data_IF_869611200794
#
_entry.id   IF_869611200794
#
_cell.length_a   1.000
_cell.length_b   1.000
_cell.length_c   1.000
_cell.angle_alpha   90.00
_cell.angle_beta   90.00
_cell.angle_gamma   90.00
#
_symmetry.space_group_name_H-M   'P 1'
#
loop_
_entity.id
_entity.type
_entity.pdbx_description
1 polymer ?
#
# COMPACT_ATOMS: atom_id res chain seq x y z
N UNK A 1 -7.04 13.04 -13.71
CA UNK A 1 -5.14 13.22 -13.09
C UNK A 1 -4.86 11.83 -13.07
N UNK A 2 -3.75 11.71 -13.58
CA UNK A 2 -2.73 10.37 -13.30
C UNK A 2 -2.23 10.58 -11.17
N UNK A 3 -2.77 9.63 -10.58
CA UNK A 3 -1.69 9.89 -9.38
C UNK A 3 -1.22 8.72 -9.55
N UNK A 4 0.01 9.14 -8.25
CA UNK A 4 1.10 8.37 -8.07
C UNK A 4 0.82 7.14 -7.11
N UNK A 5 0.88 5.78 -7.06
CA UNK A 5 0.29 4.98 -6.02
C UNK A 5 1.44 4.64 -5.83
N UNK A 6 1.72 4.15 -4.17
CA UNK A 6 2.90 3.22 -3.59
C UNK A 6 2.08 2.08 -3.25
N UNK A 7 1.95 0.95 -4.09
CA UNK A 7 1.39 -0.83 -3.62
C UNK A 7 2.56 -1.26 -3.01
N UNK A 8 2.12 -1.69 -1.93
CA UNK A 8 3.14 -2.66 -0.48
C UNK A 8 2.18 -4.11 -0.65
N UNK A 9 3.02 -4.80 -1.29
CA UNK A 9 2.61 -6.23 -1.10
C UNK A 9 3.36 -7.23 -1.71
N UNK A 10 3.98 -8.17 -0.74
CA UNK A 10 5.15 -9.43 -1.05
C UNK A 10 4.65 -10.39 -1.27
N UNK A 11 3.69 -10.54 -2.19
CA UNK A 11 3.01 -11.50 -2.82
C UNK A 11 3.24 -11.39 -4.37
N UNK A 12 4.32 -11.75 -5.31
CA UNK A 12 4.47 -11.12 -6.75
C UNK A 12 3.56 -11.16 -7.71
N UNK A 13 3.05 -12.25 -7.72
CA UNK A 13 1.34 -12.43 -8.66
C UNK A 13 0.39 -11.20 -8.14
N UNK A 14 -0.46 -11.16 -6.98
CA UNK A 14 -1.06 -10.31 -6.33
C UNK A 14 -0.45 -8.91 -7.05
N UNK A 15 1.03 -8.28 -6.44
CA UNK A 15 1.45 -6.99 -6.66
C UNK A 15 0.94 -6.84 -8.10
N UNK A 16 1.38 -7.66 -9.64
CA UNK A 16 1.65 -7.38 -10.38
C UNK A 16 0.16 -7.30 -11.19
N UNK A 17 -0.37 -8.15 -10.99
CA UNK A 17 -1.67 -7.90 -11.33
C UNK A 17 -2.50 -6.36 -10.87
N UNK A 18 -2.47 -6.04 -9.51
CA UNK A 18 -2.60 -4.47 -9.07
C UNK A 18 -2.09 -3.84 -9.88
N UNK A 19 -0.78 -3.84 -9.95
CA UNK A 19 0.08 -2.33 -10.33
C UNK A 19 -0.47 -2.61 -11.79
N UNK A 20 -0.68 -3.61 -12.48
CA UNK A 20 -1.09 -4.02 -14.36
C UNK A 20 -2.33 -2.94 -14.08
N UNK A 21 -3.69 -3.08 -13.36
CA UNK A 21 -4.65 -2.96 -13.49
C UNK A 21 -4.30 -1.35 -13.57
N UNK A 22 -4.02 -0.76 -12.43
CA UNK A 22 -3.93 0.66 -12.08
C UNK A 22 -2.87 1.31 -13.21
N UNK A 23 -1.85 0.69 -13.57
CA UNK A 23 -1.13 1.70 -14.70
C UNK A 23 -2.39 1.31 -15.33
N UNK A 24 -2.81 0.36 -16.50
CA UNK A 24 -3.78 0.58 -17.46
C UNK A 24 -5.20 1.58 -16.49
N UNK A 25 -5.29 1.80 -15.95
CA UNK A 25 -6.67 3.20 -15.24
C UNK A 25 -5.85 4.48 -15.86
N UNK A 26 -4.23 4.26 -16.18
CA UNK A 26 -3.44 5.65 -16.29
C UNK A 26 -2.60 6.15 -15.86
N UNK A 27 -2.40 5.19 -14.14
CA UNK A 27 -1.97 5.77 -12.56
C UNK A 27 -0.01 5.22 -12.81
N UNK A 28 0.56 6.06 -12.13
CA UNK A 28 1.73 5.64 -11.82
C UNK A 28 1.89 4.82 -10.57
N UNK A 29 2.49 3.58 -11.02
CA UNK A 29 2.42 2.59 -9.40
C UNK A 29 3.90 2.36 -8.72
N UNK A 30 4.55 2.63 -7.48
CA UNK A 30 5.70 2.42 -7.32
C UNK A 30 5.35 1.25 -6.30
N UNK A 31 6.22 0.43 -6.43
CA UNK A 31 6.39 -0.90 -5.52
C UNK A 31 7.00 -1.27 -4.93
N UNK A 32 6.64 -1.88 -3.72
CA UNK A 32 7.28 -1.86 -2.18
C UNK A 32 6.74 -3.85 -2.08
N UNK A 33 8.12 -4.52 -1.77
CA UNK A 33 7.40 -6.00 -1.47
C UNK A 33 7.52 -6.13 0.06
N UNK A 34 7.91 -4.97 0.82
CA UNK A 34 8.09 -5.31 2.13
C UNK A 34 7.49 -3.37 2.72
N UNK A 35 8.02 -3.66 3.95
CA UNK A 35 7.59 -2.31 4.84
C UNK A 35 9.03 -1.53 5.37
N UNK A 36 9.93 -1.81 4.82
CA UNK A 36 11.38 -1.57 4.57
C UNK A 36 11.39 -0.36 3.28
N UNK A 37 11.41 -1.04 2.13
CA UNK A 37 11.28 -0.89 0.91
C UNK A 37 10.03 0.27 0.75
N UNK A 38 8.59 0.16 1.34
CA UNK A 38 8.00 1.33 1.38
C UNK A 38 8.23 2.22 2.37
N UNK A 39 8.96 2.16 3.33
CA UNK A 39 9.21 3.31 3.79
C UNK A 39 10.50 4.68 3.01
N UNK A 40 11.19 3.49 2.52
CA UNK A 40 12.88 4.16 1.46
C UNK A 40 11.76 4.58 0.45
N UNK A 41 10.62 4.07 -0.71
CA UNK A 41 10.08 5.00 -0.97
C UNK A 41 9.53 6.23 -1.21
N UNK A 42 8.56 6.31 0.07
CA UNK A 42 8.03 7.28 0.79
C UNK A 42 9.04 8.31 0.65
N UNK A 43 10.15 8.24 1.82
CA UNK A 43 11.04 8.92 1.79
C UNK A 43 11.26 9.69 -0.04
N UNK A 44 11.99 9.49 -0.47
CA UNK A 44 12.44 9.26 -1.94
C UNK A 44 11.61 10.29 -2.87
N UNK A 45 10.34 10.08 -3.17
CA UNK A 45 9.00 10.45 -3.05
C UNK A 45 7.74 10.53 -2.65
N UNK A 46 6.67 11.00 -2.28
CA UNK A 46 5.19 11.63 -1.69
C UNK A 46 4.53 10.95 -2.94
N UNK A 47 3.99 9.52 -2.41
CA UNK A 47 2.90 9.49 -3.24
C UNK A 47 1.75 9.84 -2.38
N UNK A 48 0.54 10.10 -3.88
CA UNK A 48 -0.53 10.71 -3.64
C UNK A 48 -1.65 9.63 -2.58
N UNK A 49 -1.54 8.06 -2.24
CA UNK A 49 -2.38 7.09 -2.05
C UNK A 49 -1.21 6.06 -1.78
N UNK A 50 -1.39 5.61 -0.71
CA UNK A 50 -0.69 3.75 -0.24
C UNK A 50 -1.91 2.75 -0.19
N UNK A 51 -1.50 2.21 -1.11
CA UNK A 51 -2.37 0.66 -1.27
C UNK A 51 -1.83 -0.06 -0.23
N UNK A 52 -1.97 -0.87 0.71
CA UNK A 52 -1.16 -1.69 1.79
C UNK A 52 -1.67 -2.83 2.47
N UNK A 53 -0.91 -4.15 2.00
CA UNK A 53 -1.39 -5.44 2.54
C UNK A 53 -0.79 -5.53 3.93
N UNK A 54 -2.17 -5.96 4.23
CA UNK A 54 -2.03 -6.31 6.41
C UNK A 54 -1.32 -7.19 6.21
N UNK A 55 -0.96 -8.50 5.86
CA UNK A 55 0.06 -9.27 6.08
C UNK A 55 1.76 -8.95 5.40
N UNK A 56 2.53 -8.26 6.47
CA UNK A 56 3.52 -8.20 4.82
C UNK A 56 4.74 -8.74 5.73
N UNK A 57 6.05 -9.32 5.15
CA UNK A 57 7.08 -10.26 6.36
C UNK A 57 8.05 -8.86 6.90
N UNK A 58 8.50 -9.03 8.28
CA UNK A 58 8.70 -8.30 9.12
C UNK A 58 7.95 -7.73 10.00
N UNK A 59 7.71 -6.62 9.10
CA UNK A 59 6.11 -6.01 9.92
C UNK A 59 5.06 -6.01 9.46
N UNK A 60 4.19 -5.95 10.19
CA UNK A 60 3.11 -5.64 9.52
C UNK A 60 2.03 -4.15 8.86
N UNK A 61 1.40 -4.37 8.16
CA UNK A 61 0.36 -3.20 7.45
C UNK A 61 0.53 -1.91 8.26
N UNK A 62 -0.22 -2.90 9.02
CA UNK A 62 -1.10 -1.91 9.93
C UNK A 62 0.24 -0.99 10.87
N UNK A 63 1.13 -1.80 11.01
CA UNK A 63 2.66 -0.98 11.67
C UNK A 63 3.12 0.19 11.39
N UNK A 64 3.07 -0.33 9.97
CA UNK A 64 3.74 0.53 8.65
C UNK A 64 3.35 1.72 8.71
N UNK A 65 1.68 1.42 8.56
CA UNK A 65 0.71 2.36 8.57
C UNK A 65 0.38 3.48 9.88
N UNK A 66 0.90 3.10 10.95
CA UNK A 66 0.84 3.62 12.53
C UNK A 66 2.20 4.63 12.40
N UNK A 67 3.34 3.96 11.21
CA UNK A 67 4.54 5.15 11.46
C UNK A 67 4.74 5.76 9.90
N UNK A 68 4.23 5.72 9.21
CA UNK A 68 3.48 6.57 8.34
C UNK A 68 2.73 7.81 8.99
N UNK A 69 1.83 7.16 9.39
CA UNK A 69 0.70 8.49 10.38
C UNK A 69 1.63 9.09 11.49
N UNK A 70 2.59 8.51 11.75
CA UNK A 70 3.71 9.62 12.72
C UNK A 70 4.32 10.41 12.57
N UNK A 71 4.69 10.15 11.46
CA UNK A 71 5.97 10.92 10.67
C UNK A 71 4.78 11.84 9.81
N UNK A 72 5.34 13.83 9.96
CA UNK A 72 4.80 14.81 9.86
C UNK A 72 4.70 15.17 8.35
N UNK A 73 5.83 14.35 7.21
CA UNK A 73 5.52 14.48 6.16
C UNK A 73 4.83 13.43 5.40
N UNK A 74 4.31 12.31 6.15
CA UNK A 74 3.32 11.06 5.52
C UNK A 74 2.06 10.97 6.50
N UNK A 75 2.43 11.78 7.44
CA UNK A 75 0.72 11.51 7.85
C UNK A 75 -0.69 12.36 7.26
N UNK A 76 -0.58 12.33 6.18
CA UNK A 76 -1.64 13.51 5.21
C UNK A 76 -1.93 12.68 4.09
N UNK A 77 -1.25 11.40 3.87
CA UNK A 77 -1.33 9.89 2.89
C UNK A 77 -2.35 9.60 3.23
N UNK A 78 -3.51 9.49 2.14
CA UNK A 78 -4.16 8.28 2.07
C UNK A 78 -3.77 6.83 2.38
N UNK A 79 -4.31 6.46 3.34
CA UNK A 79 -3.85 4.36 2.70
C UNK A 79 -5.24 3.97 2.91
N UNK A 80 -5.16 2.75 2.08
CA UNK A 80 -6.27 1.72 1.67
C UNK A 80 -5.47 0.73 2.36
N UNK A 81 -6.53 -0.04 3.25
CA UNK A 81 -5.74 -1.68 3.48
C UNK A 81 -6.28 -2.39 2.11
N UNK A 82 -5.27 -2.98 1.80
CA UNK A 82 -5.59 -4.71 1.21
C UNK A 82 -6.04 -5.66 2.04
N UNK A 83 -7.14 -6.47 2.29
CA UNK A 83 -7.46 -7.50 3.14
C UNK A 83 -8.16 -8.31 2.30
N UNK A 84 -7.75 -9.75 2.81
CA UNK A 84 -8.36 -11.07 2.24
C UNK A 84 -9.50 -11.20 2.69
N UNK A 85 -9.84 -10.99 4.30
CA UNK A 85 -11.20 -10.99 4.93
C UNK A 85 -12.13 -9.75 4.32
N UNK A 86 -13.04 -10.55 3.61
CA UNK A 86 -14.41 -10.87 3.64
C UNK A 86 -14.88 -10.53 5.18
N UNK A 87 -15.78 -9.47 5.70
CA UNK A 87 -16.78 -9.71 6.61
C UNK A 87 -17.61 -10.47 6.04
N UNK A 88 -17.41 -11.64 6.37
CA UNK A 88 -18.54 -12.62 6.55
C UNK A 88 -19.38 -11.82 7.44
N UNK A 89 -20.34 -11.16 7.45
CA UNK A 89 -21.59 -10.98 8.13
C UNK A 89 -22.19 -12.16 8.43
N UNK A 90 -21.52 -13.06 8.61
CA UNK A 90 -22.75 -13.53 9.59
C UNK A 90 -24.07 -13.11 9.87
N UNK A 91 -25.02 -13.89 9.00
CA UNK A 91 -26.12 -13.64 8.59
C UNK A 91 -26.78 -14.92 9.60
N UNK A 92 -27.20 -14.61 10.96
CA UNK A 92 -27.59 -15.05 12.06
C UNK A 92 -28.92 -16.40 11.35
#
# INVERSE_FOLDING_TARGET
>A
MAATILLVEDEPAIQELIAFNLQHAGHHVLRAANGEQALTLVRSALPDVVLLDWMLPGISGVELARRLRGDSRTKGIPIIMLTARAEEVDKV
#
